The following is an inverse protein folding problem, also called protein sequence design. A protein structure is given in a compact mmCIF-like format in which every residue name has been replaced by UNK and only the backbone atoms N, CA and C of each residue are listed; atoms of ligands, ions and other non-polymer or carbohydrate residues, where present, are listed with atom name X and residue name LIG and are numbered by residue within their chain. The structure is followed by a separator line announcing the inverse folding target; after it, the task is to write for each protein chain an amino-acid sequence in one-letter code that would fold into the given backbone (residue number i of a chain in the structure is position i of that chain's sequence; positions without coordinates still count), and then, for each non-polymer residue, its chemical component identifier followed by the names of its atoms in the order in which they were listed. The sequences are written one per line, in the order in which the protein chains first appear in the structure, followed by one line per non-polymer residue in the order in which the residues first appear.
data_IF_084988921612
#
_entry.id   IF_084988921612
#
_cell.length_a   1.000
_cell.length_b   1.000
_cell.length_c   1.000
_cell.angle_alpha   90.00
_cell.angle_beta   90.00
_cell.angle_gamma   90.00
#
_symmetry.space_group_name_H-M   'P 1'
#
loop_
_entity.id
_entity.type
_entity.pdbx_description
1 polymer ?
#
# COMPACT_ATOMS: atom_id res chain seq x y z
N UNK A 1 14.69 -0.95 -19.86
CA UNK A 1 13.26 0.17 -20.04
C UNK A 1 13.21 0.49 -18.95
N UNK A 2 12.46 1.29 -18.46
CA UNK A 2 11.95 1.62 -17.11
C UNK A 2 10.20 2.02 -17.13
N UNK A 3 9.57 1.02 -16.58
CA UNK A 3 8.45 1.40 -16.88
C UNK A 3 7.89 1.79 -15.67
N UNK A 4 7.04 3.01 -15.76
CA UNK A 4 6.07 3.45 -14.39
C UNK A 4 4.96 3.77 -14.79
N UNK A 5 3.92 3.77 -13.58
CA UNK A 5 2.54 3.47 -13.39
C UNK A 5 1.94 4.83 -12.79
N UNK A 6 0.98 5.33 -13.15
CA UNK A 6 0.15 6.31 -12.20
C UNK A 6 -1.19 6.07 -12.28
N UNK A 7 -2.38 5.83 -11.15
CA UNK A 7 -3.15 5.70 -11.22
C UNK A 7 -4.28 6.70 -10.44
N UNK A 8 -5.04 6.91 -11.15
CA UNK A 8 -5.94 7.82 -10.57
C UNK A 8 -7.49 7.28 -10.06
N UNK A 9 -7.99 7.78 -9.49
CA UNK A 9 -9.56 7.99 -8.21
C UNK A 9 -10.92 7.52 -9.89
N UNK A 10 -11.08 6.82 -9.82
CA UNK A 10 -11.96 5.82 -10.37
C UNK A 10 -11.64 5.15 -11.45
N UNK A 11 -10.35 4.85 -11.40
CA UNK A 11 -9.35 3.46 -12.20
C UNK A 11 -9.07 3.79 -13.37
N UNK A 12 -8.76 4.90 -13.78
CA UNK A 12 -7.64 5.43 -15.27
C UNK A 12 -6.58 5.00 -14.41
N UNK A 13 -5.62 4.63 -15.78
CA UNK A 13 -4.05 4.03 -15.00
C UNK A 13 -3.66 4.59 -16.39
N UNK A 14 -2.01 5.29 -15.78
CA UNK A 14 -1.45 6.03 -17.43
C UNK A 14 -0.15 4.88 -17.30
N UNK A 15 0.50 5.06 -18.18
CA UNK A 15 1.58 3.89 -18.11
C UNK A 15 2.79 4.47 -19.16
N UNK A 16 3.98 4.60 -18.80
CA UNK A 16 4.65 4.64 -19.52
C UNK A 16 5.99 4.06 -19.48
N UNK A 17 6.75 3.67 -20.40
CA UNK A 17 7.92 2.75 -21.07
C UNK A 17 8.86 3.24 -21.09
N UNK A 18 9.28 4.70 -21.00
CA UNK A 18 10.44 5.66 -21.12
C UNK A 18 10.76 6.63 -19.50
N UNK A 19 10.22 5.79 -18.64
CA UNK A 19 10.93 6.30 -17.55
C UNK A 19 9.81 7.43 -16.95
N UNK A 20 8.71 7.87 -17.57
CA UNK A 20 8.07 9.12 -17.19
C UNK A 20 8.24 9.96 -17.87
N UNK A 21 9.12 10.04 -18.97
CA UNK A 21 9.00 11.08 -19.90
C UNK A 21 7.96 10.83 -20.64
N UNK A 22 6.99 9.88 -21.80
CA UNK A 22 5.90 10.02 -21.95
C UNK A 22 4.83 9.16 -21.35
N UNK A 23 3.47 9.02 -21.35
CA UNK A 23 2.88 8.97 -20.75
C UNK A 23 1.42 8.10 -21.44
N UNK A 24 1.41 7.09 -21.57
CA UNK A 24 0.18 6.46 -22.38
C UNK A 24 -1.16 5.89 -21.53
N UNK A 25 -2.60 6.09 -21.41
CA UNK A 25 -3.54 5.47 -21.31
C UNK A 25 -3.74 3.38 -21.20
N UNK A 26 -3.49 3.32 -19.85
CA UNK A 26 -3.53 2.00 -19.92
C UNK A 26 -4.87 1.47 -20.31
N UNK A 27 -4.50 0.25 -20.92
CA UNK A 27 -5.73 -0.22 -21.35
C UNK A 27 -6.63 -1.30 -20.55
N UNK A 28 -6.08 -0.88 -19.29
CA UNK A 28 -6.71 -1.68 -18.15
C UNK A 28 -7.42 -1.07 -17.68
N UNK A 29 -9.17 -0.56 -17.92
CA UNK A 29 -9.82 0.41 -17.11
C UNK A 29 -9.96 -0.73 -15.42
N UNK A 30 -10.15 0.02 -14.58
CA UNK A 30 -10.15 -0.71 -12.74
C UNK A 30 -9.38 -1.49 -11.92
N UNK A 31 -7.84 -0.96 -13.21
CA UNK A 31 -6.86 -1.57 -12.09
C UNK A 31 -6.14 -0.49 -11.57
N UNK A 32 -5.86 -0.14 -10.37
CA UNK A 32 -5.33 1.01 -9.52
C UNK A 32 -4.47 0.00 -8.43
N UNK A 33 -3.50 1.45 -8.11
CA UNK A 33 -2.39 0.95 -6.78
C UNK A 33 -1.56 -0.30 -7.05
N UNK A 34 -1.27 0.08 -8.33
CA UNK A 34 -0.27 -0.91 -8.87
C UNK A 34 1.73 -1.19 -7.99
N UNK A 35 1.98 -2.16 -7.74
CA UNK A 35 3.45 -2.61 -7.19
C UNK A 35 3.56 -3.40 -7.78
N UNK A 36 4.93 -2.98 -8.44
CA UNK A 36 6.29 -3.37 -9.65
C UNK A 36 7.29 -3.95 -8.50
N UNK A 37 7.63 -5.19 -8.22
CA UNK A 37 9.03 -5.75 -8.44
C UNK A 37 10.37 -5.75 -9.31
N UNK A 38 9.48 -5.12 -10.64
CA UNK A 38 10.72 -5.17 -11.71
C UNK A 38 9.63 -4.52 -12.71
N UNK A 39 10.36 -4.60 -13.48
CA UNK A 39 9.79 -4.04 -15.22
C UNK A 39 8.62 -4.69 -15.65
N UNK A 40 8.70 -5.98 -15.71
CA UNK A 40 7.83 -6.90 -16.17
C UNK A 40 6.68 -7.60 -15.59
N UNK A 41 7.09 -7.15 -13.98
CA UNK A 41 5.82 -8.22 -13.37
C UNK A 41 5.35 -7.17 -12.51
N UNK A 42 3.85 -7.23 -12.07
CA UNK A 42 2.78 -6.21 -11.52
C UNK A 42 2.26 -6.66 -10.68
N UNK A 43 1.56 -6.06 -9.79
CA UNK A 43 0.16 -6.45 -9.00
C UNK A 43 -0.59 -5.53 -8.67
N UNK A 44 -2.02 -6.08 -8.81
CA UNK A 44 -2.57 -4.34 -8.64
C UNK A 44 -3.79 -4.99 -7.90
N UNK A 45 -4.67 -3.58 -7.26
CA UNK A 45 -5.76 -3.73 -6.78
C UNK A 45 -6.84 -3.56 -8.22
N UNK A 46 -7.89 -4.56 -8.47
CA UNK A 46 -8.89 -4.50 -9.67
C UNK A 46 -10.31 -4.33 -9.05
N UNK A 47 -11.25 -3.65 -10.03
CA UNK A 47 -12.98 -3.60 -9.71
C UNK A 47 -13.42 -1.90 -8.74
N UNK A 48 -14.71 -1.78 -8.78
CA UNK A 48 -14.85 -0.95 -8.25
C UNK A 48 -14.73 -0.49 -7.21
N UNK A 49 -13.82 0.80 -6.89
CA UNK A 49 -13.61 1.11 -6.01
C UNK A 49 -14.44 1.98 -5.31
N UNK A 50 -15.09 1.74 -3.82
CA UNK A 50 -15.70 2.19 -2.88
C UNK A 50 -16.77 1.59 -2.43
N UNK A 51 -16.99 0.18 -2.71
CA UNK A 51 -18.11 -0.28 -2.12
C UNK A 51 -19.02 -1.31 -2.75
N UNK A 52 -18.67 -1.53 -4.19
CA UNK A 52 -20.05 -2.64 -4.99
C UNK A 52 -19.79 -3.49 -3.96
N UNK A 53 -20.90 -4.56 -4.31
CA UNK A 53 -21.41 -5.63 -3.99
C UNK A 53 -20.46 -6.95 -4.69
N UNK A 54 -19.64 -6.70 -5.20
CA UNK A 54 -18.75 -7.61 -5.39
C UNK A 54 -17.60 -7.97 -4.46
N UNK A 55 -16.72 -9.36 -4.34
CA UNK A 55 -15.66 -9.45 -4.22
C UNK A 55 -14.69 -8.68 -4.35
N UNK A 56 -13.66 -8.36 -3.59
CA UNK A 56 -12.37 -7.36 -3.96
C UNK A 56 -11.89 -8.30 -5.16
N UNK A 57 -11.34 -7.44 -6.13
CA UNK A 57 -10.46 -8.28 -7.15
C UNK A 57 -8.80 -8.41 -7.21
N UNK A 58 -8.39 -9.09 -8.03
CA UNK A 58 -6.33 -8.44 -7.86
C UNK A 58 -6.33 -8.46 -9.38
N UNK A 59 -5.83 -7.52 -10.13
CA UNK A 59 -4.72 -8.06 -11.41
C UNK A 59 -3.46 -8.69 -10.87
N UNK A 60 -2.90 -9.23 -12.26
CA UNK A 60 -1.26 -9.69 -12.08
C UNK A 60 -1.04 -9.76 -13.85
N UNK A 61 -0.13 -8.75 -13.71
CA UNK A 61 0.76 -8.77 -14.99
C UNK A 61 2.17 -9.11 -15.26
N UNK A 62 2.58 -9.83 -16.43
CA UNK A 62 3.87 -10.09 -16.41
C UNK A 62 4.69 -9.21 -17.35
N UNK A 63 3.85 -8.39 -18.32
CA UNK A 63 4.24 -8.30 -19.36
C UNK A 63 4.51 -6.50 -19.63
N UNK A 64 4.84 -5.99 -18.15
CA UNK A 64 4.75 -4.30 -17.62
C UNK A 64 3.59 -3.53 -17.57
N UNK A 65 2.16 -4.41 -17.33
CA UNK A 65 0.94 -4.02 -17.62
C UNK A 65 0.22 -3.35 -18.65
N UNK A 66 0.84 -4.01 -19.97
CA UNK A 66 0.40 -4.20 -21.00
C UNK A 66 -1.04 -5.19 -21.16
N UNK A 67 -0.98 -5.95 -20.62
CA UNK A 67 -2.06 -6.94 -20.12
C UNK A 67 -2.34 -7.54 -18.76
N UNK A 68 -3.41 -7.51 -18.04
CA UNK A 68 -3.62 -7.90 -17.19
C UNK A 68 -4.87 -8.90 -16.81
N UNK A 69 -4.18 -10.14 -15.65
CA UNK A 69 -5.61 -11.02 -15.87
C UNK A 69 -5.99 -10.71 -14.18
N UNK A 70 -7.02 -10.64 -14.23
CA UNK A 70 -7.90 -10.18 -12.93
C UNK A 70 -8.59 -11.56 -12.54
N UNK A 71 -8.02 -11.36 -11.13
CA UNK A 71 -8.66 -12.65 -10.25
C UNK A 71 -9.36 -12.48 -9.14
N UNK A 72 -9.90 -13.29 -8.60
CA UNK A 72 -10.43 -12.72 -6.89
C UNK A 72 -9.51 -12.66 -6.13
N UNK A 73 -9.56 -11.55 -5.30
CA UNK A 73 -8.68 -11.24 -3.83
C UNK A 73 -8.62 -12.15 -3.24
N UNK A 74 -8.31 -12.12 -1.70
CA UNK A 74 -8.18 -12.88 -0.90
C UNK A 74 -9.30 -12.43 0.30
N UNK A 75 -9.54 -10.64 0.42
CA UNK A 75 -10.16 -10.16 1.29
C UNK A 75 -11.69 -10.65 0.86
N UNK A 76 -12.01 -11.28 2.41
CA UNK A 76 -13.30 -11.49 2.64
C UNK A 76 -14.21 -10.52 3.41
N UNK A 77 -15.64 -10.70 3.23
CA UNK A 77 -16.61 -9.66 3.56
C UNK A 77 -16.20 -9.53 5.29
N UNK A 78 -16.70 -7.96 5.20
CA UNK A 78 -16.42 -7.35 5.18
C UNK A 78 -15.69 -5.83 4.96
N UNK A 79 -14.20 -6.57 4.46
CA UNK A 79 -13.28 -6.41 4.57
C UNK A 79 -12.92 -6.22 3.03
N UNK A 80 -13.49 -6.20 2.13
CA UNK A 80 -13.26 -6.04 0.73
C UNK A 80 -13.69 -4.65 0.09
N UNK A 81 -14.05 -3.34 0.83
CA UNK A 81 -14.23 -2.01 0.93
C UNK A 81 -13.24 -1.60 -0.16
N UNK A 82 -12.21 -1.76 0.16
CA UNK A 82 -10.97 -1.46 -0.47
C UNK A 82 -9.41 -2.35 -0.14
N UNK A 83 -8.35 -1.72 -1.36
CA UNK A 83 -7.32 -2.43 -0.40
C UNK A 83 -6.15 -2.09 -1.38
N UNK A 84 -4.98 -2.05 -0.24
CA UNK A 84 -3.53 -1.62 -0.98
C UNK A 84 -2.82 -3.09 -1.04
N UNK A 85 -1.67 -2.61 -2.12
CA UNK A 85 -0.67 -3.45 -2.85
C UNK A 85 0.63 -3.37 -1.87
N UNK A 86 1.77 -4.42 -1.86
CA UNK A 86 2.98 -4.26 -1.52
C UNK A 86 3.65 -5.58 -2.45
N UNK A 87 4.25 -5.60 -3.62
CA UNK A 87 4.96 -6.63 -4.16
C UNK A 87 6.62 -6.26 -4.19
N UNK A 88 7.46 -6.66 -3.38
CA UNK A 88 8.87 -6.33 -3.28
C UNK A 88 9.84 -7.17 -4.21
N UNK A 89 9.52 -8.25 -4.28
CA UNK A 89 10.00 -9.16 -5.12
C UNK A 89 8.73 -9.74 -6.42
N UNK A 90 9.48 -10.89 -7.09
CA UNK A 90 8.30 -11.90 -7.96
C UNK A 90 7.62 -12.24 -7.89
N UNK A 91 7.86 -12.79 -6.52
CA UNK A 91 7.02 -14.17 -5.10
C UNK A 91 6.73 -13.97 -3.97
N UNK A 92 7.11 -12.66 -3.82
CA UNK A 92 6.61 -12.07 -2.47
C UNK A 92 5.18 -11.09 -2.64
N UNK A 93 4.26 -10.77 -2.14
CA UNK A 93 3.23 -10.31 -2.48
C UNK A 93 2.87 -9.74 -0.88
N UNK A 94 2.20 -8.27 -0.77
CA UNK A 94 1.13 -8.46 0.67
C UNK A 94 0.39 -7.60 -0.28
N UNK A 95 -1.21 -7.78 0.52
CA UNK A 95 -2.32 -6.92 0.81
C UNK A 95 -3.13 -6.76 1.83
N UNK A 96 -3.35 -5.44 2.10
CA UNK A 96 -4.05 -4.56 3.50
C UNK A 96 -5.31 -4.54 2.44
N UNK A 97 -5.97 -5.44 3.22
CA UNK A 97 -7.88 -5.61 2.86
C UNK A 97 -8.57 -4.34 4.21
N UNK A 98 -9.41 -3.63 3.58
CA UNK A 98 -9.80 -2.91 4.14
C UNK A 98 -11.26 -2.90 4.07
N UNK A 99 -11.77 -2.59 5.10
CA UNK A 99 -13.51 -2.77 5.32
C UNK A 99 -13.81 -1.24 5.05
N UNK A 100 -15.91 -0.87 5.25
CA UNK A 100 -15.80 0.42 5.19
C UNK A 100 -15.80 1.05 6.67
N UNK A 101 -14.95 2.45 6.00
CA UNK A 101 -15.06 2.82 7.10
C UNK A 101 -16.39 3.64 8.04
N UNK A 102 -16.08 4.00 9.27
CA UNK A 102 -17.55 4.97 10.13
C UNK A 102 -16.70 4.91 11.39
N UNK A 103 -17.02 6.35 11.69
CA UNK A 103 -17.38 6.75 12.69
C UNK A 103 -15.59 6.28 13.52
N UNK A 104 -14.74 7.06 12.65
CA UNK A 104 -13.16 6.92 13.19
C UNK A 104 -12.43 5.80 12.65
N UNK A 105 -13.50 4.29 12.53
CA UNK A 105 -12.66 3.06 12.43
C UNK A 105 -13.00 2.61 10.98
N UNK A 106 -12.03 1.65 10.77
CA UNK A 106 -12.15 0.96 9.35
C UNK A 106 -11.35 -0.08 9.50
N UNK A 107 -12.09 -1.48 9.22
CA UNK A 107 -11.78 -2.85 9.70
C UNK A 107 -10.45 -3.06 8.85
N UNK A 108 -9.15 -3.60 9.31
CA UNK A 108 -8.32 -4.20 8.55
C UNK A 108 -8.14 -5.71 8.63
N UNK A 109 -6.92 -5.77 7.47
CA UNK A 109 -6.39 -7.17 7.53
C UNK A 109 -5.39 -7.40 6.72
N UNK A 110 -3.96 -7.93 7.11
CA UNK A 110 -2.85 -8.26 6.28
C UNK A 110 -2.94 -9.76 5.91
N UNK A 111 -2.65 -9.83 4.16
CA UNK A 111 -2.82 -11.14 3.85
C UNK A 111 -1.33 -11.38 2.96
N UNK A 112 -0.79 -12.36 3.12
CA UNK A 112 0.69 -12.09 2.14
C UNK A 112 0.48 -13.60 1.38
N UNK A 113 1.33 -13.42 0.01
CA UNK A 113 1.32 -14.16 -0.79
C UNK A 113 3.20 -14.83 -1.10
N UNK A 114 3.12 -15.95 -1.09
CA UNK A 114 4.88 -16.58 -1.89
C UNK A 114 4.74 -16.46 -3.95
N UNK A 115 3.58 -16.75 -4.03
CA UNK A 115 3.99 -17.29 -5.60
C UNK A 115 3.41 -15.96 -6.28
N UNK A 116 3.75 -14.57 -5.84
CA UNK A 116 3.43 -13.60 -7.13
C UNK A 116 1.77 -12.98 -6.57
N UNK A 117 1.03 -12.83 -5.65
CA UNK A 117 -0.53 -12.93 -5.70
C UNK A 117 -1.55 -14.09 -6.11
N UNK A 118 -0.72 -15.17 -6.47
CA UNK A 118 -1.24 -16.57 -7.14
C UNK A 118 -2.25 -17.02 -5.77
N UNK A 119 -1.99 -17.17 -4.71
CA UNK A 119 -2.63 -17.60 -3.78
C UNK A 119 -1.81 -16.68 -2.30
N UNK A 120 -2.95 -16.99 -0.99
CA UNK A 120 -2.58 -15.65 -0.43
C UNK A 120 -3.11 -16.64 1.01
N UNK A 121 -1.84 -15.76 2.27
CA UNK A 121 -2.79 -16.66 3.54
C UNK A 121 -2.61 -15.23 4.23
N UNK A 122 -3.70 -15.02 5.29
CA UNK A 122 -4.40 -14.31 5.84
C UNK A 122 -3.33 -14.13 7.07
N UNK A 123 -2.80 -12.80 7.43
CA UNK A 123 -1.88 -12.79 8.77
C UNK A 123 -2.54 -12.23 9.80
N UNK A 124 -4.21 -11.66 9.46
CA UNK A 124 -4.72 -11.27 10.14
C UNK A 124 -4.77 -9.56 10.41
N UNK A 125 -4.65 -9.26 11.55
CA UNK A 125 -4.57 -7.07 11.89
C UNK A 125 -3.71 -7.45 12.72
N UNK A 126 -3.26 -8.27 14.08
CA UNK A 126 -2.10 -8.67 14.61
C UNK A 126 -1.21 -7.27 15.09
N UNK A 127 -2.27 -5.92 16.05
CA UNK A 127 -1.43 -4.92 16.25
C UNK A 127 -1.88 -3.47 15.68
N UNK A 128 -2.98 -3.71 14.70
CA UNK A 128 -3.60 -2.81 13.92
C UNK A 128 -4.31 -2.32 14.08
N UNK A 129 -5.11 -0.94 14.76
CA UNK A 129 -5.76 -0.82 15.26
C UNK A 129 -6.94 -0.77 14.11
N UNK A 130 -8.38 -0.78 14.76
CA UNK A 130 -9.84 -0.69 13.72
C UNK A 130 -9.35 0.84 13.68
N UNK A 131 -8.75 1.65 14.46
CA UNK A 131 -8.89 3.45 14.58
C UNK A 131 -7.86 3.90 13.01
N UNK A 132 -8.78 4.94 12.94
CA UNK A 132 -7.88 5.40 11.77
C UNK A 132 -8.19 4.79 10.56
N UNK A 133 -7.45 5.60 9.17
CA UNK A 133 -8.01 4.97 7.93
C UNK A 133 -6.62 5.02 6.69
N UNK A 134 -6.67 3.52 6.37
CA UNK A 134 -5.14 3.19 5.87
C UNK A 134 -5.24 3.91 4.70
N UNK A 135 -4.02 4.21 4.40
CA UNK A 135 -3.84 4.83 2.76
C UNK A 135 -2.83 4.85 1.62
N UNK A 136 -2.11 3.37 2.80
CA UNK A 136 -1.11 2.84 1.93
C UNK A 136 -0.30 1.58 3.18
N UNK A 137 0.58 0.59 2.00
CA UNK A 137 1.15 -0.27 2.97
C UNK A 137 2.31 -0.37 1.94
N UNK A 138 3.60 -0.71 2.33
CA UNK A 138 4.74 -1.02 2.06
C UNK A 138 5.48 -2.07 2.65
N UNK A 139 5.70 -2.79 1.87
CA UNK A 139 6.77 -4.00 3.08
C UNK A 139 7.70 -4.62 2.37
N UNK A 140 9.22 -4.26 2.85
CA UNK A 140 10.45 -5.12 1.97
C UNK A 140 10.69 -6.37 1.84
N UNK A 141 11.60 -6.99 0.97
CA UNK A 141 11.62 -7.96 1.03
C UNK A 141 12.43 -9.03 2.49
N UNK A 142 12.38 -8.25 3.13
CA UNK A 142 13.42 -8.31 4.48
C UNK A 142 12.00 -7.94 5.45
N UNK A 143 11.22 -7.92 5.36
CA UNK A 143 10.11 -8.06 6.16
C UNK A 143 9.87 -6.41 6.90
N UNK A 144 10.48 -5.57 7.13
CA UNK A 144 10.49 -4.29 7.52
C UNK A 144 9.27 -3.89 6.13
N UNK A 145 7.82 -2.87 6.85
CA UNK A 145 6.99 -2.22 6.31
C UNK A 145 6.41 -1.55 7.47
N UNK A 146 5.78 -0.86 6.49
CA UNK A 146 4.86 0.31 7.23
C UNK A 146 3.07 0.45 6.71
N UNK A 147 2.62 0.49 7.10
CA UNK A 147 1.14 0.97 7.19
C UNK A 147 1.03 2.44 7.69
N UNK A 148 0.71 3.42 6.56
CA UNK A 148 0.74 4.76 7.18
C UNK A 148 -0.92 5.23 7.16
N UNK A 149 -1.44 6.48 7.67
CA UNK A 149 -2.95 6.72 7.80
C UNK A 149 -3.28 8.12 7.81
N UNK A 150 -4.25 8.54 7.66
CA UNK A 150 -5.03 10.62 7.97
C UNK A 150 -4.77 10.41 9.06
N UNK A 151 -6.13 9.52 10.10
CA UNK A 151 -6.58 9.97 11.21
C UNK A 151 -6.01 8.95 12.16
N UNK A 152 -5.48 8.17 11.98
CA UNK A 152 -4.92 7.28 12.71
C UNK A 152 -2.78 7.59 12.72
N UNK A 153 -2.43 6.06 13.05
CA UNK A 153 -0.78 6.50 13.10
C UNK A 153 -0.13 5.78 12.14
N UNK A 154 1.19 5.53 12.26
CA UNK A 154 2.06 4.85 11.28
C UNK A 154 2.10 3.67 12.61
N UNK A 155 1.56 2.69 11.12
CA UNK A 155 2.34 1.24 11.80
C UNK A 155 3.58 0.46 11.40
N UNK A 156 3.96 0.42 12.55
CA UNK A 156 5.74 -0.77 11.70
C UNK A 156 5.59 -2.55 12.19
N UNK A 157 5.73 -2.76 10.61
CA UNK A 157 5.86 -4.69 11.11
C UNK A 157 7.41 -4.59 10.80
N UNK A 158 7.97 -5.77 11.33
CA UNK A 158 9.40 -6.24 11.59
C UNK A 158 9.39 -7.75 10.80
N UNK A 159 8.44 -8.20 10.62
CA UNK A 159 8.53 -9.87 10.66
C UNK A 159 7.29 -9.97 9.83
N UNK A 160 7.16 -9.00 8.41
CA UNK A 160 6.78 -9.33 7.31
C UNK A 160 4.85 -9.25 7.34
N UNK A 161 4.85 -8.35 8.29
CA UNK A 161 3.07 -8.16 8.72
C UNK A 161 2.86 -9.23 9.68
N UNK A 162 3.30 -9.73 10.17
CA UNK A 162 2.52 -10.95 11.00
C UNK A 162 2.49 -9.82 12.55
N UNK A 163 2.67 -9.38 13.01
CA UNK A 163 2.93 -8.56 14.33
C UNK A 163 3.06 -6.83 13.17
N UNK A 164 2.30 -6.00 14.17
CA UNK A 164 2.21 -4.69 13.96
C UNK A 164 2.70 -3.36 14.97
N UNK A 165 3.27 -2.62 15.01
CA UNK A 165 3.36 -1.68 16.54
C UNK A 165 3.06 -0.27 15.72
N UNK A 166 2.08 0.35 16.43
CA UNK A 166 1.47 1.82 16.15
C UNK A 166 2.73 2.75 16.92
N UNK A 167 3.28 3.44 16.02
CA UNK A 167 3.85 4.41 16.31
C UNK A 167 3.49 5.88 16.72
N UNK A 168 2.45 6.21 17.82
CA UNK A 168 1.62 7.28 17.88
C UNK A 168 2.84 8.80 18.34
N UNK A 169 3.95 8.01 18.67
CA UNK A 169 4.64 9.53 19.13
C UNK A 169 5.72 10.19 18.49
N UNK A 170 5.33 9.53 17.12
CA UNK A 170 6.08 10.02 15.83
C UNK A 170 5.02 10.67 15.13
N UNK A 171 3.88 9.58 14.40
CA UNK A 171 2.63 10.27 14.16
C UNK A 171 1.61 10.36 14.70
N UNK A 172 0.90 11.36 15.47
CA UNK A 172 0.04 11.48 16.19
C UNK A 172 -1.57 11.21 15.61
N UNK A 173 -2.34 10.50 16.08
CA UNK A 173 -3.61 10.56 15.54
C UNK A 173 -4.13 12.05 15.57
N UNK A 174 -5.05 12.05 14.64
CA UNK A 174 -5.68 12.90 14.76
C UNK A 174 -5.27 14.35 14.46
N UNK A 175 -3.65 13.91 14.47
CA UNK A 175 -2.86 15.72 14.19
C UNK A 175 -1.97 15.30 13.12
N UNK A 176 -1.21 14.33 13.06
CA UNK A 176 -0.56 13.99 11.56
C UNK A 176 -0.82 13.17 11.06
N UNK A 177 -1.10 13.38 9.41
CA UNK A 177 -1.57 12.97 8.36
C UNK A 177 -0.67 12.26 7.63
N UNK A 178 -0.46 10.85 7.70
CA UNK A 178 -0.21 10.08 6.63
C UNK A 178 -0.50 10.41 5.40
N UNK A 179 -0.04 10.46 4.15
CA UNK A 179 -0.02 10.47 3.21
C UNK A 179 1.02 9.89 2.15
N UNK A 180 2.11 9.50 2.14
CA UNK A 180 2.48 8.22 1.67
C UNK A 180 3.86 7.65 2.08
N UNK A 181 4.29 6.41 2.33
CA UNK A 181 5.38 6.20 2.74
C UNK A 181 6.08 4.98 1.81
N UNK A 182 7.33 4.68 2.09
CA UNK A 182 8.36 3.51 1.42
C UNK A 182 8.76 2.61 2.26
N UNK A 183 9.06 1.72 2.07
CA UNK A 183 10.50 0.58 2.72
C UNK A 183 11.18 0.34 1.47
N UNK A 184 12.47 -0.02 1.96
CA UNK A 184 13.50 -0.74 1.63
C UNK A 184 14.29 -1.64 1.99
N UNK A 185 15.12 -2.94 1.75
CA UNK A 185 15.31 -3.66 2.59
C UNK A 185 16.77 -3.18 3.24
N UNK A 186 16.95 -3.85 4.57
CA UNK A 186 18.19 -3.37 5.37
C UNK A 186 17.51 -2.43 6.38
N UNK A 187 16.26 -1.83 7.02
CA UNK A 187 15.37 -1.28 7.58
C UNK A 187 15.23 0.22 6.66
N UNK A 188 15.45 0.98 5.61
CA UNK A 188 15.13 2.31 5.41
C UNK A 188 13.82 1.95 5.19
N UNK A 189 13.62 2.93 5.59
CA UNK A 189 12.23 4.07 5.47
C UNK A 189 12.06 5.50 5.35
N UNK A 190 10.97 5.86 4.41
CA UNK A 190 10.75 7.00 4.75
C UNK A 190 9.04 7.07 5.43
N UNK A 191 8.90 7.98 5.83
CA UNK A 191 7.20 8.32 5.83
C UNK A 191 7.38 10.11 5.37
N UNK A 192 5.82 10.47 4.48
CA UNK A 192 5.52 11.61 4.17
C UNK A 192 4.10 11.73 4.99
N UNK A 193 4.55 12.78 5.95
CA UNK A 193 3.27 12.81 7.02
C UNK A 193 3.20 14.56 6.94
N UNK A 194 1.88 15.16 7.24
CA UNK A 194 1.59 16.60 7.37
C UNK A 194 0.27 16.96 8.31
N UNK A 195 0.62 18.09 9.00
CA UNK A 195 -0.19 18.60 10.31
C UNK A 195 -1.67 19.37 9.26
N UNK A 196 -3.00 18.99 8.93
CA UNK A 196 -3.76 19.22 8.06
C UNK A 196 -2.85 19.21 6.83
N UNK A 197 -3.42 20.84 6.05
CA UNK A 197 -2.92 20.88 4.94
C UNK A 197 -1.79 21.89 4.64
N UNK A 198 -1.30 21.99 5.91
CA UNK A 198 -0.39 23.34 5.71
C UNK A 198 1.31 22.73 6.31
N UNK A 199 1.36 21.86 6.45
CA UNK A 199 2.74 21.57 7.28
C UNK A 199 3.28 20.36 6.99
N UNK A 200 3.91 19.56 5.86
CA UNK A 200 4.36 18.46 5.38
C UNK A 200 5.48 18.08 6.05
N UNK A 201 6.08 17.14 6.64
CA UNK A 201 7.51 16.76 6.96
C UNK A 201 7.78 15.38 6.34
N UNK A 202 8.98 15.08 6.26
CA UNK A 202 9.82 13.93 5.11
C UNK A 202 10.17 13.09 6.67
N UNK A 203 9.85 11.83 7.06
CA UNK A 203 10.40 11.33 8.06
C UNK A 203 11.52 10.69 7.59
N UNK A 204 12.48 9.93 7.93
CA UNK A 204 13.52 8.95 7.68
C UNK A 204 13.65 8.10 8.40
N UNK A 205 13.86 6.39 8.52
CA UNK A 205 14.48 5.89 9.39
C UNK A 205 15.43 4.77 8.63
N UNK A 206 16.29 4.26 9.42
CA UNK A 206 17.92 3.51 8.94
C UNK A 206 17.68 1.85 9.34
N UNK A 207 16.91 2.15 10.83
CA UNK A 207 17.09 0.71 11.88
C UNK A 207 15.37 0.07 11.77
N UNK A 208 15.08 -0.21 11.11
CA UNK A 208 13.32 -0.52 10.41
C UNK A 208 12.36 0.16 11.26
N UNK A 209 12.28 1.24 11.73
CA UNK A 209 11.76 2.28 11.97
C UNK A 209 11.55 2.10 13.67
N UNK A 210 13.02 1.91 14.69
CA UNK A 210 13.10 2.17 15.80
C UNK A 210 13.46 3.69 16.06
N UNK A 211 13.90 4.30 15.03
CA UNK A 211 14.40 5.77 15.57
C UNK A 211 13.79 6.16 14.30
N UNK A 212 13.17 7.13 14.49
CA UNK A 212 12.65 7.78 13.00
C UNK A 212 13.21 9.29 13.54
N UNK A 213 13.98 10.08 12.20
CA UNK A 213 14.57 11.67 12.15
C UNK A 213 13.82 12.33 10.96
N UNK A 214 13.59 13.49 11.07
CA UNK A 214 12.95 14.83 10.15
C UNK A 214 14.08 14.93 9.15
N UNK A 215 13.92 14.42 8.37
CA UNK A 215 14.20 14.68 6.96
C UNK A 215 14.68 16.27 6.11
N UNK A 216 13.43 16.65 6.24
CA UNK A 216 12.57 17.88 5.74
C UNK A 216 11.43 18.27 6.41
N UNK A 217 11.20 19.48 5.89
CA UNK A 217 10.20 20.07 6.31
C UNK A 217 9.55 21.13 5.16
N UNK A 218 8.54 21.10 4.68
CA UNK A 218 7.63 22.17 4.12
C UNK A 218 7.13 22.88 4.73
N UNK A 219 7.12 24.35 4.34
CA UNK A 219 5.75 25.45 4.70
C UNK A 219 4.60 25.32 4.60
#
# INVERSE_FOLDING_TARGET
MRIVWAGFDRGRSLRSGDGGLTWHPATARFVARASFPDERRGLAVAGPFGGGSGPLRIAITEDGGRTWHVRAGPCPLPLSFNAFVSRPTASLAWLLCVGQGGAGNEGKAVYRSRDGGRTWHALGQNGLSSYGYPVGVSIAADGFGLVWETRGTLFVTRDGGRTWRGQASIVRPEIDFGRSAVTLPGGVGYELDGRGNSRIRLLATRDAGRTWHVVHRWP
#
